data_IF_675268884104
#
_entry.id   IF_675268884104
#
_cell.length_a   1.000
_cell.length_b   1.000
_cell.length_c   1.000
_cell.angle_alpha   90.00
_cell.angle_beta   90.00
_cell.angle_gamma   90.00
#
_symmetry.space_group_name_H-M   'P 1'
#
loop_
_entity.id
_entity.type
_entity.pdbx_description
1 polymer ?
#
# COMPACT_ATOMS: atom_id res chain seq x y z
N UNK A 1 -30.02 12.76 -10.96
CA UNK A 1 -29.81 12.27 -9.47
C UNK A 1 -29.89 11.05 -8.60
N UNK A 2 -29.24 10.62 -7.69
CA UNK A 2 -29.33 8.97 -6.94
C UNK A 2 -28.95 7.23 -8.07
N UNK A 3 -27.57 7.92 -8.13
CA UNK A 3 -26.48 6.85 -7.80
C UNK A 3 -25.51 7.10 -6.87
N UNK A 4 -26.08 6.50 -5.30
CA UNK A 4 -26.21 6.55 -4.16
C UNK A 4 -24.33 5.89 -4.54
N UNK A 5 -23.76 7.58 -4.09
CA UNK A 5 -22.02 7.36 -4.40
C UNK A 5 -21.55 7.08 -3.11
N UNK A 6 -20.46 6.29 -2.94
CA UNK A 6 -19.88 5.88 -2.22
C UNK A 6 -19.23 7.10 -0.90
N UNK A 7 -19.22 6.87 0.45
CA UNK A 7 -18.82 7.73 1.37
C UNK A 7 -17.28 8.04 0.61
N UNK A 8 -16.83 8.84 1.07
CA UNK A 8 -14.86 8.87 0.84
C UNK A 8 -13.96 8.16 1.63
N UNK A 9 -14.84 7.80 2.65
CA UNK A 9 -13.77 6.54 3.40
C UNK A 9 -14.21 5.15 2.88
N UNK A 10 -15.32 4.63 2.12
CA UNK A 10 -15.09 3.89 1.45
C UNK A 10 -14.27 3.74 0.24
N UNK A 11 -14.22 5.33 -0.02
CA UNK A 11 -13.21 5.39 -1.59
C UNK A 11 -11.58 4.96 -1.24
N UNK A 12 -11.06 5.79 0.13
CA UNK A 12 -9.85 5.86 0.71
C UNK A 12 -9.55 4.27 1.24
N UNK A 13 -10.59 3.20 1.88
CA UNK A 13 -10.66 2.07 2.08
C UNK A 13 -9.86 1.18 0.96
N UNK A 14 -10.52 1.38 -0.54
CA UNK A 14 -9.77 1.18 -1.55
C UNK A 14 -8.38 0.50 -1.75
N UNK A 15 -7.19 1.62 -1.04
CA UNK A 15 -6.12 1.64 -1.20
C UNK A 15 -5.47 1.37 0.21
N UNK A 16 -6.34 0.83 0.68
CA UNK A 16 -5.73 0.54 2.32
C UNK A 16 -6.05 -0.56 3.03
N UNK A 17 -6.39 -2.06 1.70
CA UNK A 17 -6.50 -2.89 2.18
C UNK A 17 -7.18 -3.85 3.29
N UNK A 18 -8.35 -2.57 2.83
CA UNK A 18 -9.63 -2.86 4.28
C UNK A 18 -10.71 -3.29 3.54
N UNK A 19 -10.90 -3.31 2.07
CA UNK A 19 -11.84 -4.17 1.62
C UNK A 19 -11.69 -5.69 1.32
N UNK A 20 -12.82 -6.59 0.97
CA UNK A 20 -13.03 -7.72 0.35
C UNK A 20 -12.23 -7.46 -1.09
N UNK A 21 -12.13 -8.77 -1.77
CA UNK A 21 -11.82 -8.37 -3.17
C UNK A 21 -13.25 -8.11 -3.87
N UNK A 22 -13.84 -8.77 -3.24
CA UNK A 22 -15.76 -8.49 -4.12
C UNK A 22 -15.80 -6.99 -4.07
N UNK A 23 -15.83 -6.48 -2.91
CA UNK A 23 -15.89 -5.33 -2.75
C UNK A 23 -15.18 -4.08 -3.64
N UNK A 24 -14.09 -4.18 -3.47
CA UNK A 24 -13.10 -3.37 -3.98
C UNK A 24 -13.07 -3.92 -5.68
N UNK A 25 -13.24 -5.08 -6.27
CA UNK A 25 -13.62 -4.97 -7.81
C UNK A 25 -15.11 -4.04 -8.12
N UNK A 26 -16.46 -4.05 -7.11
CA UNK A 26 -17.33 -3.59 -7.37
C UNK A 26 -16.87 -1.90 -7.22
N UNK A 27 -16.36 -1.43 -6.53
CA UNK A 27 -15.69 0.03 -6.28
C UNK A 27 -15.23 0.49 -7.49
N UNK A 28 -14.38 0.17 -7.94
CA UNK A 28 -13.12 -0.30 -9.35
C UNK A 28 -14.14 0.02 -9.95
N UNK A 29 -15.02 -0.73 -10.27
CA UNK A 29 -16.12 -0.42 -11.60
C UNK A 29 -16.97 0.67 -11.35
N UNK A 30 -17.06 1.21 -10.37
CA UNK A 30 -18.13 2.61 -9.99
C UNK A 30 -17.17 3.17 -10.25
N UNK A 31 -15.73 3.69 -9.90
CA UNK A 31 -14.95 4.85 -9.87
C UNK A 31 -14.81 4.84 -11.69
N UNK A 32 -14.59 3.99 -12.43
CA UNK A 32 -14.78 3.95 -14.00
C UNK A 32 -15.87 4.19 -14.38
N UNK A 33 -16.83 4.33 -14.11
CA UNK A 33 -18.33 5.17 -14.22
C UNK A 33 -18.79 6.08 -13.74
N UNK A 34 -17.80 6.56 -13.01
CA UNK A 34 -18.55 8.05 -12.13
C UNK A 34 -17.46 9.08 -12.18
N UNK A 35 -17.19 10.02 -13.09
CA UNK A 35 -16.17 11.14 -12.71
C UNK A 35 -15.99 11.74 -11.05
N UNK A 36 -17.34 12.21 -10.56
CA UNK A 36 -17.27 12.80 -9.26
C UNK A 36 -16.79 12.03 -8.47
N UNK A 37 -16.75 10.57 -7.73
CA UNK A 37 -16.16 9.35 -7.21
C UNK A 37 -14.63 9.57 -7.53
N UNK A 38 -14.22 9.50 -9.22
CA UNK A 38 -12.82 9.54 -9.42
C UNK A 38 -11.98 10.60 -9.18
N UNK A 39 -12.36 11.80 -9.31
CA UNK A 39 -11.86 13.47 -8.84
C UNK A 39 -11.75 12.77 -7.31
N UNK A 40 -12.63 12.30 -6.82
CA UNK A 40 -12.43 12.24 -5.17
C UNK A 40 -11.20 11.36 -4.66
N UNK A 41 -11.12 10.24 -5.78
CA UNK A 41 -10.30 8.79 -4.99
C UNK A 41 -8.95 9.69 -5.78
N UNK A 42 -8.59 10.18 -7.02
CA UNK A 42 -7.63 11.71 -7.21
C UNK A 42 -6.73 12.44 -6.27
N UNK A 43 -8.05 13.17 -5.62
CA UNK A 43 -7.96 13.95 -4.32
C UNK A 43 -7.08 13.11 -3.05
N UNK A 44 -7.88 12.22 -2.79
CA UNK A 44 -7.25 10.99 -1.72
C UNK A 44 -6.00 10.96 -1.98
N UNK A 45 -5.58 10.17 -3.45
CA UNK A 45 -4.24 9.38 -3.35
C UNK A 45 -2.98 10.36 -3.65
N UNK A 46 -3.48 11.74 -3.86
CA UNK A 46 -2.64 13.30 -3.69
C UNK A 46 -2.35 13.31 -2.51
N UNK A 47 -3.48 13.34 -1.04
CA UNK A 47 -3.51 13.95 0.05
C UNK A 47 -2.96 12.74 0.52
N UNK A 48 -2.45 11.31 0.05
CA UNK A 48 -1.58 10.20 0.55
C UNK A 48 -0.26 10.46 0.44
N UNK A 49 -0.13 10.74 -0.72
CA UNK A 49 1.48 10.85 -1.01
C UNK A 49 1.75 12.11 -0.28
N UNK A 50 1.06 13.83 0.06
CA UNK A 50 1.58 14.89 0.95
C UNK A 50 1.79 13.73 2.28
N UNK A 51 1.13 13.19 2.88
CA UNK A 51 0.85 12.63 4.38
C UNK A 51 2.44 11.64 4.25
N UNK A 52 2.68 11.14 3.21
CA UNK A 52 4.43 10.18 2.93
C UNK A 52 5.15 11.28 3.16
N UNK A 53 5.31 12.49 3.06
CA UNK A 53 6.40 13.48 2.71
C UNK A 53 6.21 14.41 4.04
N UNK A 54 5.84 13.87 5.23
CA UNK A 54 6.14 14.43 6.21
C UNK A 54 7.28 13.75 6.94
N UNK A 55 7.81 14.71 7.34
CA UNK A 55 8.95 14.09 8.32
C UNK A 55 8.69 13.34 9.43
N UNK A 56 9.27 11.92 9.03
CA UNK A 56 9.02 10.80 10.30
C UNK A 56 10.45 10.51 11.14
N UNK A 57 9.56 10.54 12.48
CA UNK A 57 10.74 10.79 13.39
C UNK A 57 11.67 9.05 13.15
N UNK A 58 13.01 9.79 13.25
CA UNK A 58 14.55 8.92 12.97
C UNK A 58 13.88 7.36 14.04
N UNK A 59 14.39 6.37 13.23
CA UNK A 59 14.08 4.73 14.13
C UNK A 59 15.19 4.77 15.00
N UNK A 60 15.37 4.31 16.20
CA UNK A 60 16.33 3.64 17.26
C UNK A 60 17.34 3.21 16.13
N UNK A 61 18.97 3.50 17.13
CA UNK A 61 20.15 2.98 16.08
C UNK A 61 19.85 0.86 16.79
N UNK A 62 19.51 0.89 17.89
CA UNK A 62 19.43 -0.35 18.51
C UNK A 62 18.28 -1.56 17.16
N UNK A 63 17.47 -0.40 16.88
CA UNK A 63 16.71 -1.11 16.04
C UNK A 63 16.83 -1.70 14.84
N UNK A 64 17.77 -0.49 14.49
CA UNK A 64 18.30 -0.63 13.11
C UNK A 64 19.25 -1.49 12.60
N UNK A 65 20.06 -1.70 13.80
CA UNK A 65 21.15 -2.46 13.66
C UNK A 65 20.37 -4.16 13.69
N UNK A 66 19.73 -4.14 14.40
CA UNK A 66 18.87 -5.58 14.42
C UNK A 66 17.99 -6.25 12.85
N UNK A 67 17.50 -5.18 12.49
CA UNK A 67 16.72 -5.04 11.41
C UNK A 67 18.25 -5.55 10.03
N UNK A 68 19.26 -5.01 10.31
CA UNK A 68 20.13 -4.84 9.12
C UNK A 68 20.88 -6.32 9.38
N UNK A 69 21.15 -6.80 10.60
CA UNK A 69 21.80 -8.20 10.78
C UNK A 69 20.78 -9.40 10.45
N UNK A 70 19.62 -9.09 10.94
CA UNK A 70 18.47 -10.22 10.22
C UNK A 70 18.22 -10.10 8.88
N UNK A 71 18.50 -9.09 7.95
CA UNK A 71 18.14 -8.86 6.98
C UNK A 71 19.35 -9.53 5.76
N UNK A 72 20.83 -9.42 6.66
CA UNK A 72 21.98 -10.18 6.26
C UNK A 72 22.03 -11.67 6.07
N UNK A 73 21.32 -11.62 7.08
CA UNK A 73 21.66 -13.08 8.05
C UNK A 73 20.88 -13.83 6.98
N UNK A 74 19.18 -13.35 6.45
CA UNK A 74 18.58 -13.75 5.16
C UNK A 74 19.06 -14.12 3.68
N UNK A 75 19.82 -13.21 3.23
CA UNK A 75 20.83 -12.97 2.21
C UNK A 75 21.01 -14.48 2.29
N UNK A 76 21.96 -14.63 2.79
CA UNK A 76 23.16 -15.52 3.03
C UNK A 76 22.47 -16.85 3.33
N UNK A 77 21.10 -17.24 3.97
CA UNK A 77 20.40 -18.22 3.47
C UNK A 77 19.87 -18.74 2.71
N UNK A 78 18.91 -17.28 2.27
CA UNK A 78 18.70 -17.19 0.39
C UNK A 78 19.71 -17.70 -0.69
N UNK A 79 21.08 -17.34 -0.25
CA UNK A 79 21.98 -18.11 -1.94
C UNK A 79 21.89 -19.63 -1.86
N UNK A 80 21.52 -19.99 -3.17
CA UNK A 80 21.00 -21.31 -3.63
C UNK A 80 23.08 -21.53 -3.41
N UNK A 81 22.22 -23.46 -2.73
CA UNK A 81 24.36 -23.91 -2.77
C UNK A 81 24.56 -23.51 -4.38
N UNK A 82 26.06 -23.26 -4.17
CA UNK A 82 26.45 -23.17 -5.67
C UNK A 82 26.44 -25.05 -5.94
N UNK A 83 26.15 -26.01 -6.99
CA UNK A 83 25.94 -27.35 -7.57
C UNK A 83 27.60 -27.69 -7.47
N UNK A 84 27.49 -28.51 -6.71
CA UNK A 84 28.99 -29.59 -6.64
C UNK A 84 29.40 -30.36 -8.30
N UNK A 85 30.71 -29.11 -8.39
CA UNK A 85 31.88 -29.39 -9.60
C UNK A 85 32.18 -30.54 -9.66
N UNK A 86 31.64 -31.41 -10.34
CA UNK A 86 32.01 -32.86 -10.19
C UNK A 86 33.27 -32.64 -12.24
#
# INVERSE_FOLDING_TARGET
MNNNHPDPAEIAALDEDLLSVEEAAELRQHLAQCTGCAEVHADLLVLRQELRDLPVPSIPDDVAARIDAALAAEATSARPAAPPTV
#
